data_IF_874452306468
#
_entry.id   IF_874452306468
#
_cell.length_a   1.000
_cell.length_b   1.000
_cell.length_c   1.000
_cell.angle_alpha   90.00
_cell.angle_beta   90.00
_cell.angle_gamma   90.00
#
_symmetry.space_group_name_H-M   'P 1'
#
loop_
_entity.id
_entity.type
_entity.pdbx_description
1 polymer ?
#
# COMPACT_ATOMS: atom_id res chain seq x y z
N UNK A 1 18.63 18.85 22.84
CA UNK A 1 16.89 19.28 21.72
C UNK A 1 16.51 17.45 22.16
N UNK A 2 15.67 16.98 22.90
CA UNK A 2 15.39 15.58 22.78
C UNK A 2 14.64 15.76 20.97
N UNK A 3 14.56 14.27 20.62
CA UNK A 3 14.09 14.14 19.59
C UNK A 3 12.51 13.82 19.69
N UNK A 4 11.70 14.61 19.09
CA UNK A 4 10.00 14.36 19.30
C UNK A 4 9.51 13.23 18.97
N UNK A 5 9.20 12.46 20.03
CA UNK A 5 9.15 11.32 19.83
C UNK A 5 7.53 10.56 18.89
N UNK A 6 6.59 12.11 18.47
CA UNK A 6 6.03 11.68 17.47
C UNK A 6 6.24 11.56 16.02
N UNK A 7 7.21 12.48 15.75
CA UNK A 7 8.06 12.48 14.62
C UNK A 7 9.23 10.95 14.47
N UNK A 8 9.55 10.60 15.28
CA UNK A 8 10.50 9.38 15.43
C UNK A 8 9.77 8.14 15.18
N UNK A 9 8.29 7.62 15.68
CA UNK A 9 7.09 6.82 15.23
C UNK A 9 6.87 7.22 13.94
N UNK A 10 6.42 8.43 13.32
CA UNK A 10 5.85 8.51 11.94
C UNK A 10 6.93 8.11 11.15
N UNK A 11 8.46 8.72 11.25
CA UNK A 11 9.52 7.94 10.62
C UNK A 11 9.67 6.41 10.64
N UNK A 12 9.24 6.15 11.62
CA UNK A 12 9.43 4.37 11.80
C UNK A 12 8.42 3.65 10.92
N UNK A 13 7.02 4.31 11.05
CA UNK A 13 5.36 4.13 10.15
C UNK A 13 6.75 3.85 8.42
N UNK A 14 6.65 5.04 8.53
CA UNK A 14 7.14 5.27 6.85
C UNK A 14 8.38 4.53 6.92
N UNK A 15 9.22 4.12 7.12
CA UNK A 15 10.24 2.85 6.97
C UNK A 15 9.84 1.63 6.79
N UNK A 16 8.88 1.18 7.67
CA UNK A 16 8.04 -0.11 7.79
C UNK A 16 7.18 -0.26 6.63
N UNK A 17 6.98 0.69 5.69
CA UNK A 17 5.91 0.66 4.84
C UNK A 17 6.81 1.03 3.09
N UNK A 18 7.97 1.71 3.68
CA UNK A 18 9.02 1.43 2.41
C UNK A 18 8.48 0.17 1.67
N UNK A 19 8.81 0.36 -0.10
CA UNK A 19 8.85 -0.75 -0.86
C UNK A 19 9.20 -1.88 -0.76
N UNK A 20 10.13 -2.02 -0.41
CA UNK A 20 11.30 -2.71 0.18
C UNK A 20 10.52 -3.44 1.29
N UNK A 21 10.34 -3.35 1.97
CA UNK A 21 9.68 -3.65 3.30
C UNK A 21 8.73 -4.97 2.51
N UNK A 22 7.59 -3.57 2.09
CA UNK A 22 6.35 -4.39 1.61
C UNK A 22 6.96 -5.52 0.71
N UNK A 23 7.81 -5.35 -0.37
CA UNK A 23 8.07 -6.25 -1.20
C UNK A 23 8.80 -7.65 -0.30
N UNK A 24 9.54 -7.66 0.52
CA UNK A 24 9.57 -9.17 1.50
C UNK A 24 8.47 -9.61 1.94
N UNK A 25 7.49 -8.57 2.50
CA UNK A 25 6.14 -9.33 2.82
C UNK A 25 5.31 -10.04 1.77
N UNK A 26 5.48 -9.61 0.87
CA UNK A 26 4.74 -10.18 -0.36
C UNK A 26 5.21 -11.40 -1.09
N UNK A 27 6.47 -11.24 -0.75
CA UNK A 27 7.71 -12.50 -1.64
C UNK A 27 6.97 -13.87 -0.32
N UNK A 28 7.23 -13.04 0.99
CA UNK A 28 7.20 -14.34 1.94
C UNK A 28 5.62 -14.73 1.75
N UNK A 29 4.54 -14.26 1.53
CA UNK A 29 3.11 -14.11 1.62
C UNK A 29 3.30 -15.28 0.32
N UNK A 30 3.78 -15.29 -1.01
CA UNK A 30 3.72 -15.97 -2.10
C UNK A 30 4.41 -17.20 -2.13
N UNK A 31 5.46 -17.34 -1.25
CA UNK A 31 6.34 -18.08 -0.82
C UNK A 31 5.19 -19.23 -0.35
N UNK A 32 4.68 -18.59 0.94
CA UNK A 32 3.79 -19.64 1.40
C UNK A 32 2.53 -20.34 0.16
N UNK A 33 2.13 -19.41 -0.05
CA UNK A 33 0.96 -19.39 -1.11
C UNK A 33 1.07 -20.55 -2.41
N UNK A 34 2.69 -20.64 -2.61
CA UNK A 34 2.96 -21.57 -3.28
C UNK A 34 3.46 -23.11 -2.66
N UNK A 35 4.03 -22.76 -1.65
CA UNK A 35 4.41 -24.02 -0.80
C UNK A 35 2.79 -24.37 -0.11
N UNK A 36 1.80 -24.06 0.06
CA UNK A 36 0.31 -24.72 0.14
C UNK A 36 -0.51 -24.95 -0.83
N UNK A 37 0.21 -24.95 -2.20
CA UNK A 37 -0.37 -25.26 -3.57
C UNK A 37 -1.37 -24.25 -3.87
N UNK A 38 -1.71 -23.01 -3.29
CA UNK A 38 -2.86 -21.94 -3.16
C UNK A 38 -2.63 -21.01 -4.68
N UNK A 39 -2.08 -21.74 -5.81
CA UNK A 39 -1.82 -21.32 -7.28
C UNK A 39 -2.90 -19.95 -7.57
N UNK A 40 -4.51 -20.13 -7.31
CA UNK A 40 -5.46 -19.01 -7.50
C UNK A 40 -5.24 -17.60 -6.95
N UNK A 41 -5.13 -18.00 -5.72
CA UNK A 41 -4.37 -16.88 -4.78
C UNK A 41 -2.82 -16.11 -5.03
N UNK A 42 -2.36 -16.82 -5.04
CA UNK A 42 -0.71 -16.89 -5.44
C UNK A 42 -0.76 -15.52 -6.97
N UNK A 43 -1.46 -16.05 -8.08
CA UNK A 43 -1.38 -15.31 -9.53
C UNK A 43 -2.24 -14.07 -8.26
N UNK A 44 -3.69 -14.08 -7.89
CA UNK A 44 -3.72 -13.00 -7.45
C UNK A 44 -3.58 -11.93 -6.57
N UNK A 45 -2.46 -12.47 -6.12
CA UNK A 45 -1.48 -11.56 -5.42
C UNK A 45 -0.76 -10.50 -5.90
N UNK A 46 0.32 -11.44 -7.21
CA UNK A 46 1.19 -11.13 -8.11
C UNK A 46 0.35 -9.73 -8.94
N UNK A 47 -0.80 -10.28 -9.49
CA UNK A 47 -1.56 -9.31 -10.19
C UNK A 47 -2.26 -7.55 -9.45
N UNK A 48 -2.68 -8.19 -8.21
CA UNK A 48 -3.79 -7.48 -7.33
C UNK A 48 -2.29 -6.12 -6.96
N UNK A 49 -1.04 -6.74 -6.16
CA UNK A 49 -0.19 -6.01 -5.80
C UNK A 49 0.68 -5.41 -7.13
N UNK A 50 1.14 -6.35 -7.75
CA UNK A 50 2.04 -5.84 -8.51
C UNK A 50 2.22 -4.80 -9.57
N UNK A 51 0.71 -4.63 -10.06
CA UNK A 51 0.37 -3.91 -10.88
C UNK A 51 0.08 -2.62 -9.97
N UNK A 52 -0.45 -2.48 -8.96
CA UNK A 52 -0.24 -1.22 -8.01
C UNK A 52 0.99 -0.55 -8.06
N UNK A 53 2.44 -1.25 -7.45
CA UNK A 53 3.59 -1.34 -7.86
C UNK A 53 4.04 -0.08 -8.93
N UNK A 54 3.61 -0.90 -9.76
CA UNK A 54 4.35 -0.61 -11.25
C UNK A 54 3.63 0.73 -11.79
N UNK A 55 2.37 1.05 -11.53
CA UNK A 55 1.55 1.83 -12.32
C UNK A 55 1.30 3.33 -11.12
N UNK A 56 1.71 3.12 -10.22
CA UNK A 56 1.79 4.45 -9.25
C UNK A 56 3.07 5.46 -9.47
N UNK A 57 4.00 4.59 -9.53
CA UNK A 57 5.26 5.80 -10.46
C UNK A 57 5.03 6.23 -11.70
N UNK A 58 4.18 5.56 -12.28
CA UNK A 58 3.53 6.24 -13.40
C UNK A 58 2.72 7.21 -13.89
N UNK A 59 1.59 7.34 -12.68
CA UNK A 59 0.46 8.26 -12.19
C UNK A 59 1.27 9.40 -11.45
N UNK A 60 2.27 9.23 -10.74
CA UNK A 60 3.15 9.98 -10.24
C UNK A 60 3.73 11.23 -11.52
N UNK A 61 4.17 10.60 -12.79
CA UNK A 61 4.45 11.44 -13.58
C UNK A 61 3.48 12.04 -14.40
N UNK A 62 2.29 10.95 -14.19
CA UNK A 62 1.45 11.73 -15.61
C UNK A 62 0.69 13.50 -14.57
N UNK A 63 0.41 12.71 -13.23
CA UNK A 63 -0.02 14.19 -12.75
C UNK A 63 0.42 14.98 -12.48
N UNK A 64 2.16 14.79 -11.61
CA UNK A 64 2.78 16.12 -11.63
C UNK A 64 2.71 16.72 -10.59
N UNK A 65 2.21 16.27 -9.53
CA UNK A 65 1.53 17.28 -8.49
C UNK A 65 2.71 17.29 -7.66
N UNK A 66 3.30 18.93 -7.14
CA UNK A 66 4.23 18.96 -6.42
C UNK A 66 3.82 18.97 -4.91
N UNK A 67 4.69 18.74 -4.14
CA UNK A 67 4.74 17.92 -2.82
C UNK A 67 4.46 19.36 -1.75
N UNK A 68 3.37 19.47 -0.68
CA UNK A 68 3.33 19.93 0.31
C UNK A 68 4.97 21.44 0.88
N UNK A 69 4.40 22.41 0.80
CA UNK A 69 5.36 23.58 0.48
C UNK A 69 5.98 23.16 2.56
N UNK A 70 7.39 22.88 2.55
CA UNK A 70 7.67 22.33 3.97
C UNK A 70 8.39 20.99 3.77
N UNK A 71 8.35 20.57 2.53
CA UNK A 71 8.31 19.07 2.62
C UNK A 71 9.61 18.89 2.49
N UNK A 72 10.07 17.55 3.26
CA UNK A 72 11.89 17.57 3.38
C UNK A 72 12.69 17.29 1.88
N UNK A 73 13.57 18.02 2.15
CA UNK A 73 14.72 17.71 0.73
C UNK A 73 15.32 16.98 -0.05
N UNK A 74 14.76 15.75 0.64
CA UNK A 74 15.65 13.96 0.28
C UNK A 74 14.21 13.57 -0.81
N UNK A 75 12.87 13.89 -0.74
CA UNK A 75 11.91 13.41 -1.51
C UNK A 75 11.85 14.67 -2.91
N UNK A 76 12.32 13.91 -3.82
CA UNK A 76 12.43 14.67 -4.86
C UNK A 76 11.62 14.43 -5.72
N UNK A 77 10.40 12.83 -5.82
CA UNK A 77 9.23 12.43 -6.24
C UNK A 77 8.18 13.85 -6.52
N UNK A 78 7.01 13.67 -7.02
CA UNK A 78 5.77 14.18 -7.02
C UNK A 78 4.76 13.88 -6.12
N UNK A 79 3.97 14.03 -5.37
CA UNK A 79 3.10 13.98 -3.97
C UNK A 79 1.77 12.67 -4.70
N UNK A 80 1.20 13.34 -5.51
CA UNK A 80 -0.07 12.18 -6.19
C UNK A 80 0.42 11.22 -6.87
N UNK A 81 -0.23 10.33 -6.97
CA UNK A 81 -0.55 9.47 -5.65
C UNK A 81 0.31 9.26 -4.71
N UNK A 82 -0.21 9.15 -3.64
CA UNK A 82 0.79 8.27 -2.61
C UNK A 82 1.20 7.26 -2.58
N UNK A 83 2.28 6.71 -3.02
CA UNK A 83 2.89 5.41 -3.08
C UNK A 83 2.69 4.46 -1.57
N UNK A 84 3.48 5.29 -0.26
CA UNK A 84 3.25 4.16 0.99
C UNK A 84 1.69 4.11 1.12
N UNK A 85 0.70 4.86 0.49
CA UNK A 85 -0.62 4.82 0.67
C UNK A 85 -1.24 3.39 -0.30
N UNK A 86 -0.89 4.01 -1.15
CA UNK A 86 -1.16 2.46 -2.41
C UNK A 86 -0.97 1.56 -2.23
N UNK A 87 0.62 1.32 -2.08
CA UNK A 87 1.33 0.04 -1.46
C UNK A 87 0.24 -0.45 -0.90
N UNK A 88 0.84 -0.23 0.47
CA UNK A 88 -0.06 -0.74 1.28
C UNK A 88 -1.24 -0.87 1.61
N UNK A 89 -2.31 -0.27 0.66
CA UNK A 89 -3.76 -0.61 0.52
C UNK A 89 -3.96 -1.69 -0.46
N UNK A 90 -2.57 -2.15 -1.52
CA UNK A 90 -3.02 -2.98 -2.34
C UNK A 90 -2.52 -4.65 -1.59
N UNK A 91 -1.15 -4.26 -0.95
CA UNK A 91 -0.99 -5.57 -0.39
C UNK A 91 -1.67 -6.09 0.66
N UNK A 92 -2.42 -5.10 1.65
CA UNK A 92 -3.01 -5.41 3.12
C UNK A 92 -4.25 -6.08 2.16
N UNK A 93 -4.64 -5.12 1.31
CA UNK A 93 -6.34 -5.65 0.73
C UNK A 93 -6.18 -6.93 0.33
N UNK A 94 -5.46 -7.10 -0.65
CA UNK A 94 -5.08 -8.50 -1.31
C UNK A 94 -4.84 -9.30 -0.06
N UNK A 95 -4.49 -9.50 0.91
CA UNK A 95 -3.90 -10.56 2.03
C UNK A 95 -5.43 -10.55 3.15
N UNK A 96 -6.43 -9.41 3.00
CA UNK A 96 -7.48 -9.62 3.62
C UNK A 96 -8.23 -10.93 2.74
N UNK A 97 -8.74 -10.70 1.47
CA UNK A 97 -9.07 -11.27 0.78
C UNK A 97 -8.32 -13.08 0.34
N UNK A 98 -7.43 -12.86 0.78
CA UNK A 98 -6.91 -13.98 0.67
C UNK A 98 -7.00 -15.22 2.14
N UNK A 99 -7.36 -14.30 2.96
CA UNK A 99 -7.78 -15.20 4.62
C UNK A 99 -9.01 -14.99 4.87
N UNK A 100 -9.48 -14.32 4.02
CA UNK A 100 -11.30 -14.66 3.97
C UNK A 100 -11.73 -13.42 5.08
N UNK A 101 -12.15 -12.82 4.67
CA UNK A 101 -12.70 -11.24 5.03
C UNK A 101 -13.16 -11.26 6.49
N UNK A 102 -12.25 -11.93 7.43
CA UNK A 102 -12.47 -12.20 8.62
C UNK A 102 -12.42 -10.73 9.31
N UNK A 103 -13.35 -10.25 10.12
CA UNK A 103 -13.16 -9.25 11.77
C UNK A 103 -12.09 -8.43 12.11
N UNK A 104 -10.82 -9.22 12.20
CA UNK A 104 -9.73 -9.20 12.91
C UNK A 104 -8.92 -9.39 11.56
N UNK A 105 -8.73 -9.41 10.06
CA UNK A 105 -7.99 -8.64 9.60
C UNK A 105 -8.31 -7.69 8.85
N UNK A 106 -9.91 -7.56 8.80
CA UNK A 106 -10.25 -6.56 7.70
C UNK A 106 -9.70 -5.30 8.84
N UNK A 107 -9.83 -5.48 10.15
CA UNK A 107 -9.68 -4.15 11.33
C UNK A 107 -8.02 -4.39 10.86
N UNK A 108 -7.39 -5.33 11.11
CA UNK A 108 -5.81 -4.91 11.08
C UNK A 108 -5.23 -4.25 10.03
N UNK A 109 -5.71 -4.33 8.73
CA UNK A 109 -5.41 -3.94 7.68
C UNK A 109 -5.95 -2.40 7.58
N UNK A 110 -7.46 -2.13 8.34
CA UNK A 110 -8.10 -0.71 7.89
C UNK A 110 -6.90 -0.06 9.47
N UNK A 111 -6.18 -0.68 10.53
CA UNK A 111 -5.58 0.01 11.16
C UNK A 111 -4.28 0.68 10.24
N UNK A 112 -3.02 -0.32 10.12
CA UNK A 112 -2.50 -0.34 8.96
C UNK A 112 -2.32 0.99 7.86
N UNK A 113 -3.67 1.21 7.16
CA UNK A 113 -3.87 2.10 6.39
C UNK A 113 -3.74 3.25 7.40
N UNK A 114 -4.72 3.38 8.28
CA UNK A 114 -4.75 4.59 9.09
C UNK A 114 -3.08 5.62 9.77
N UNK A 115 -2.57 4.14 10.17
CA UNK A 115 -1.41 4.38 10.49
C UNK A 115 -0.17 5.00 9.40
N UNK A 116 0.25 3.76 8.02
CA UNK A 116 -0.29 4.84 7.15
C UNK A 116 0.24 6.46 6.84
N UNK A 117 -1.11 6.37 7.06
CA UNK A 117 -1.72 8.00 6.39
C UNK A 117 -1.26 8.98 7.83
N UNK A 118 -1.52 8.71 8.73
CA UNK A 118 -0.72 9.64 9.85
C UNK A 118 0.88 9.97 9.96
N UNK A 119 1.08 8.37 9.29
CA UNK A 119 3.07 8.55 9.29
C UNK A 119 3.12 9.59 7.84
N UNK A 120 2.14 9.69 6.95
CA UNK A 120 2.57 10.73 5.44
C UNK A 120 1.88 11.80 6.04
N UNK A 121 1.35 12.25 7.18
CA UNK A 121 0.36 13.59 7.37
C UNK A 121 1.53 14.11 8.03
N UNK A 122 1.66 13.52 9.09
CA UNK A 122 2.92 13.86 10.38
C UNK A 122 4.26 14.55 9.62
N UNK A 123 5.08 13.60 8.73
CA UNK A 123 6.21 14.28 8.05
C UNK A 123 5.79 14.92 7.19
N UNK A 124 4.68 15.76 7.00
CA UNK A 124 4.29 16.65 5.51
C UNK A 124 4.63 16.05 4.56
N UNK A 125 4.79 14.97 4.16
CA UNK A 125 5.32 14.58 2.80
C UNK A 125 4.19 14.81 1.47
N UNK A 126 3.06 13.99 2.11
CA UNK A 126 1.47 14.04 1.02
C UNK A 126 0.48 15.34 1.89
N UNK A 127 -0.33 15.50 1.15
CA UNK A 127 -1.49 15.97 1.19
C UNK A 127 -2.70 14.82 1.31
N UNK A 128 -3.68 15.01 2.28
CA UNK A 128 -4.67 14.26 2.72
C UNK A 128 -5.36 13.40 0.96
N UNK A 129 -5.61 14.04 0.34
CA UNK A 129 -6.17 14.01 -0.87
C UNK A 129 -5.40 13.05 -1.96
N UNK A 130 -3.66 12.68 -1.66
CA UNK A 130 -2.71 12.41 -1.94
C UNK A 130 -3.07 10.58 -1.34
N UNK A 131 -3.44 10.40 0.04
CA UNK A 131 -3.40 9.16 0.85
C UNK A 131 -4.57 8.78 0.06
N UNK A 132 -5.57 9.42 0.11
CA UNK A 132 -7.21 9.06 0.00
C UNK A 132 -7.16 8.21 -1.91
N UNK A 133 -6.58 9.46 -2.64
CA UNK A 133 -6.50 8.56 -3.66
C UNK A 133 -5.78 7.22 -3.71
N UNK A 134 -4.75 7.72 -3.33
CA UNK A 134 -4.03 6.25 -3.05
C UNK A 134 -4.40 4.72 -2.59
N UNK A 135 -5.36 5.22 -1.29
CA UNK A 135 -6.14 4.07 -0.99
C UNK A 135 -7.36 3.47 -1.81
N UNK A 136 -7.79 4.26 -2.15
CA UNK A 136 -9.15 4.12 -3.08
C UNK A 136 -9.22 3.58 -4.84
N UNK A 137 -8.13 4.10 -5.60
CA UNK A 137 -7.55 3.10 -6.77
C UNK A 137 -6.77 1.93 -6.40
N UNK A 138 -5.95 1.92 -5.61
CA UNK A 138 -5.19 0.33 -4.51
C UNK A 138 -6.38 -0.52 -4.52
N UNK A 139 -7.62 -0.40 -3.47
CA UNK A 139 -8.15 -1.02 -3.32
C UNK A 139 -9.29 -1.37 -4.01
N UNK A 140 -9.74 -0.78 -5.35
CA UNK A 140 -10.82 -0.85 -6.25
C UNK A 140 -9.73 -1.51 -7.81
N UNK A 141 -8.65 -1.57 -7.81
CA UNK A 141 -7.96 -2.76 -8.39
C UNK A 141 -8.04 -3.91 -7.49
N UNK A 142 -7.75 -4.15 -6.25
CA UNK A 142 -7.19 -5.44 -6.10
C UNK A 142 -8.91 -5.95 -5.76
N UNK A 143 -9.77 -5.62 -5.55
CA UNK A 143 -11.27 -5.69 -5.64
C UNK A 143 -11.61 -5.69 -7.42
N UNK A 144 -11.30 -5.65 -8.00
CA UNK A 144 -11.70 -6.03 -9.48
C UNK A 144 -10.71 -7.29 -10.11
N UNK A 145 -9.71 -6.92 -9.68
CA UNK A 145 -8.79 -8.52 -9.52
C UNK A 145 -9.23 -9.75 -8.89
N UNK A 146 -9.69 -9.37 -7.53
CA UNK A 146 -10.49 -10.70 -7.29
C UNK A 146 -11.69 -11.10 -7.58
N UNK A 147 -12.74 -10.16 -8.30
CA UNK A 147 -13.89 -10.02 -9.28
C UNK A 147 -13.55 -11.10 -10.23
N UNK A 148 -12.72 -10.78 -10.89
CA UNK A 148 -11.86 -11.26 -11.67
C UNK A 148 -11.40 -12.98 -11.77
N UNK A 149 -10.80 -13.15 -11.32
CA UNK A 149 -9.94 -14.40 -10.75
C UNK A 149 -11.01 -15.28 -9.83
N UNK A 150 -12.08 -15.05 -9.31
CA UNK A 150 -13.72 -15.77 -9.16
C UNK A 150 -14.09 -16.60 -9.72
N UNK A 151 -13.73 -15.66 -10.37
CA UNK A 151 -14.85 -16.06 -12.02
C UNK A 151 -14.41 -17.18 -12.85
N UNK A 152 -13.62 -17.89 -12.46
CA UNK A 152 -13.19 -18.78 -13.60
C UNK A 152 -14.08 -20.19 -13.37
N UNK A 153 -14.38 -21.43 -14.71
CA UNK A 153 -15.76 -21.62 -14.50
C UNK A 153 -15.53 -22.68 -13.68
N UNK A 154 -16.78 -22.82 -13.28
CA UNK A 154 -17.01 -24.07 -12.34
C UNK A 154 -17.37 -25.29 -12.98
#
# INVERSE_FOLDING_TARGET
>A
MAPDRGLTAAELVSDLTELEVLAVVAAVALAVLLVLRRWYDAVFLVVAVGVVWAVNPLLKQLIARPRPVGAPADVSEYSFPSGHAANTAALAGALVLIVGHRLLSVLLGLVVLLLVGWSQLTLERHYLTDLLAGWFWALLWVGVVRYVTKGGPK
#
